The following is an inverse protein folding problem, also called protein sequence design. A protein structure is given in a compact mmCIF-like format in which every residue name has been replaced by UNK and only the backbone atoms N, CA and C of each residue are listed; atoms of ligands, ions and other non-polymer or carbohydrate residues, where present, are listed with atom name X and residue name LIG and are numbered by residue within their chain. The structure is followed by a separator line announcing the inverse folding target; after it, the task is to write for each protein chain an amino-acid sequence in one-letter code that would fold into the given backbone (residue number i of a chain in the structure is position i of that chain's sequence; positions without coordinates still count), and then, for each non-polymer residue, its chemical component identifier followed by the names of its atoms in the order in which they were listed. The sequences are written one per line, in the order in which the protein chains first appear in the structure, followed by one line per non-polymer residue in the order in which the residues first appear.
data_IF_120672286072
#
_entry.id   IF_120672286072
#
_cell.length_a   1.000
_cell.length_b   1.000
_cell.length_c   1.000
_cell.angle_alpha   90.00
_cell.angle_beta   90.00
_cell.angle_gamma   90.00
#
_symmetry.space_group_name_H-M   'P 1'
#
loop_
_entity.id
_entity.type
_entity.pdbx_description
1 polymer ?
#
# COMPACT_ATOMS: atom_id res chain seq x y z
N UNK A 1 -16.14 -8.29 -0.83
CA UNK A 1 -14.91 -7.99 0.06
C UNK A 1 -13.71 -7.80 -1.00
N UNK A 2 -12.66 -6.92 -1.02
CA UNK A 2 -11.78 -6.96 -2.02
C UNK A 2 -10.81 -6.20 -1.11
N UNK A 3 -9.54 -6.23 -2.11
CA UNK A 3 -7.89 -6.17 -1.09
C UNK A 3 -7.84 -4.82 -1.91
N UNK A 4 -7.75 -3.40 -1.03
CA UNK A 4 -7.72 -2.08 -1.78
C UNK A 4 -6.12 -2.03 -0.86
N UNK A 5 -5.46 -1.84 -1.72
CA UNK A 5 -3.80 -1.21 -1.50
C UNK A 5 -3.47 -0.12 -1.22
N UNK A 6 -2.13 0.05 0.08
CA UNK A 6 -2.65 1.43 0.25
C UNK A 6 -0.93 1.91 -0.05
N UNK A 7 -0.23 2.17 -1.15
CA UNK A 7 1.16 2.33 -1.49
C UNK A 7 1.35 3.92 -0.71
N UNK A 8 2.69 4.48 -0.38
CA UNK A 8 3.18 5.61 -0.02
C UNK A 8 4.59 5.36 0.98
N UNK A 9 4.41 6.67 1.16
CA UNK A 9 5.87 6.68 2.05
C UNK A 9 5.92 5.69 3.21
N UNK A 10 7.25 5.00 3.45
CA UNK A 10 7.78 4.67 4.65
C UNK A 10 8.40 4.83 5.86
N UNK A 11 8.67 6.61 5.59
CA UNK A 11 8.55 7.56 6.54
C UNK A 11 8.23 8.20 7.20
N UNK A 12 7.17 9.27 6.03
CA UNK A 12 6.26 10.14 6.43
C UNK A 12 4.84 9.41 6.40
N UNK A 13 4.34 10.27 7.69
CA UNK A 13 2.46 9.11 8.07
C UNK A 13 1.59 9.74 7.32
N UNK A 14 1.59 10.97 6.73
CA UNK A 14 0.54 11.32 5.88
C UNK A 14 -1.19 11.11 6.77
N UNK A 15 -0.80 11.24 7.72
CA UNK A 15 -1.89 10.64 8.36
C UNK A 15 -3.44 11.49 7.71
N UNK A 16 -3.87 12.68 7.85
CA UNK A 16 -4.91 13.56 7.25
C UNK A 16 -5.12 12.85 5.99
N UNK A 17 -4.66 11.91 5.29
CA UNK A 17 -4.68 11.03 3.80
C UNK A 17 -4.77 9.74 4.42
N UNK A 18 -4.16 9.07 5.17
CA UNK A 18 -4.15 7.95 5.34
C UNK A 18 -5.21 7.35 6.28
N UNK A 19 -5.05 8.13 7.48
CA UNK A 19 -6.30 7.51 8.32
C UNK A 19 -7.58 7.34 7.75
N UNK A 20 -8.31 8.74 7.33
CA UNK A 20 -9.65 8.35 6.83
C UNK A 20 -9.72 7.30 6.02
N UNK A 21 -8.77 6.65 5.22
CA UNK A 21 -8.44 5.85 3.97
C UNK A 21 -8.74 4.39 4.85
N UNK A 22 -7.95 4.28 5.90
CA UNK A 22 -7.52 3.03 5.92
C UNK A 22 -9.15 2.68 7.37
N UNK A 23 -9.63 3.72 7.85
CA UNK A 23 -10.94 3.75 8.74
C UNK A 23 -12.18 3.47 7.50
N UNK A 24 -12.13 4.24 6.61
CA UNK A 24 -13.40 4.27 5.04
C UNK A 24 -12.96 2.43 4.59
N UNK A 25 -11.78 1.75 4.70
CA UNK A 25 -11.65 0.30 3.60
C UNK A 25 -11.99 -0.60 4.73
N UNK A 26 -11.86 -0.16 6.03
CA UNK A 26 -12.36 -0.89 7.24
C UNK A 26 -13.82 -1.21 7.10
N UNK A 27 -14.58 0.43 7.55
CA UNK A 27 -16.05 0.09 7.36
C UNK A 27 -16.81 -0.23 5.98
N UNK A 28 -16.28 -0.39 5.21
CA UNK A 28 -16.88 -0.87 3.65
C UNK A 28 -16.43 -2.60 3.60
N UNK A 29 -16.01 -2.96 4.61
CA UNK A 29 -15.94 -4.63 5.04
C UNK A 29 -14.78 -4.30 4.03
N UNK A 30 -13.48 -3.91 3.36
CA UNK A 30 -12.65 -4.61 2.43
C UNK A 30 -11.55 -5.14 3.43
N UNK A 31 -10.36 -5.53 2.44
CA UNK A 31 -9.31 -6.17 3.33
C UNK A 31 -8.23 -4.88 2.71
N UNK A 32 -7.20 -4.35 3.65
CA UNK A 32 -6.29 -3.18 3.88
C UNK A 32 -5.05 -4.29 3.04
N UNK A 33 -4.36 -4.00 2.35
CA UNK A 33 -2.94 -4.65 1.94
C UNK A 33 -1.65 -3.44 1.77
N UNK A 34 -1.07 -3.60 2.69
CA UNK A 34 0.41 -2.80 2.69
C UNK A 34 1.55 -3.56 2.88
N UNK A 35 2.75 -2.43 2.49
CA UNK A 35 3.88 -3.15 2.79
C UNK A 35 4.52 -3.58 3.94
N UNK A 36 3.45 -3.07 4.85
CA UNK A 36 3.49 -3.82 6.28
C UNK A 36 4.81 -2.77 7.69
N UNK A 37 5.09 -1.84 6.77
CA UNK A 37 6.13 -1.12 7.72
C UNK A 37 5.35 0.33 7.97
N UNK A 38 6.23 0.93 8.13
CA UNK A 38 6.34 2.57 9.04
C UNK A 38 5.57 3.45 7.90
N UNK A 39 5.66 4.64 8.59
CA UNK A 39 4.56 5.62 7.51
C UNK A 39 3.52 5.64 7.06
N UNK A 40 3.05 6.16 6.28
CA UNK A 40 1.82 5.68 5.38
C UNK A 40 1.44 4.35 6.16
N UNK A 41 2.24 2.95 6.00
CA UNK A 41 1.41 1.63 5.89
C UNK A 41 0.93 1.57 7.41
N UNK A 42 1.66 1.99 8.31
CA UNK A 42 1.21 2.12 9.49
C UNK A 42 0.26 3.20 9.91
N UNK A 43 0.28 4.27 9.79
CA UNK A 43 -0.77 5.06 9.40
C UNK A 43 -2.76 4.78 8.98
N UNK A 44 -2.09 3.81 8.02
CA UNK A 44 -3.68 3.34 7.41
C UNK A 44 -3.98 2.22 8.27
N UNK A 45 -2.83 1.38 8.32
CA UNK A 45 -3.41 0.40 9.54
C UNK A 45 -3.97 0.47 10.40
N UNK A 46 -3.31 1.58 11.20
CA UNK A 46 -3.66 1.88 12.89
C UNK A 46 -4.91 2.48 12.54
N UNK A 47 -5.50 3.39 11.60
CA UNK A 47 -7.05 3.60 11.87
C UNK A 47 -8.20 2.28 10.90
N UNK A 48 -7.56 1.55 10.25
CA UNK A 48 -8.11 0.35 10.21
C UNK A 48 -8.54 -0.76 10.98
N UNK A 49 -7.16 -1.05 11.81
CA UNK A 49 -7.36 -1.71 13.08
C UNK A 49 -8.38 -0.76 14.32
N UNK A 50 -8.15 0.29 14.35
CA UNK A 50 -9.22 0.83 15.32
C UNK A 50 -10.52 1.14 15.15
N UNK A 51 -11.11 1.01 14.04
CA UNK A 51 -12.43 1.07 13.39
C UNK A 51 -13.21 0.02 14.09
N UNK A 52 -14.23 0.07 14.74
CA UNK A 52 -14.97 -1.14 15.06
C UNK A 52 -16.23 -1.42 14.33
N UNK A 53 -16.63 -2.74 14.27
CA UNK A 53 -16.83 -4.05 13.10
C UNK A 53 -16.10 -4.26 12.11
N UNK A 54 -15.15 -3.87 11.57
CA UNK A 54 -14.61 -4.02 10.87
C UNK A 54 -14.71 -5.18 10.25
N UNK A 55 -14.56 -6.28 9.33
CA UNK A 55 -14.81 -7.65 8.90
C UNK A 55 -13.56 -8.30 8.13
N UNK A 56 -13.01 -6.96 7.34
CA UNK A 56 -11.44 -7.19 6.71
C UNK A 56 -10.20 -6.86 7.30
N UNK A 57 -9.38 -7.48 7.28
CA UNK A 57 -8.12 -8.00 7.73
C UNK A 57 -6.99 -6.66 7.11
N UNK A 58 -5.73 -6.67 7.64
CA UNK A 58 -4.70 -5.72 7.62
C UNK A 58 -3.57 -6.99 7.27
N UNK A 59 -3.48 -6.51 5.89
CA UNK A 59 -2.48 -7.38 5.44
C UNK A 59 -1.00 -6.80 4.94
N UNK A 60 -0.41 -7.17 5.31
CA UNK A 60 1.34 -6.72 5.03
C UNK A 60 2.47 -7.60 4.63
N UNK A 61 2.58 -7.25 3.34
CA UNK A 61 4.26 -8.18 2.41
C UNK A 61 5.10 -7.63 2.90
N UNK A 62 5.89 -8.50 3.88
CA UNK A 62 6.85 -8.15 4.25
C UNK A 62 8.39 -8.13 3.88
N UNK A 63 9.67 -7.41 3.70
CA UNK A 63 10.55 -7.89 3.10
C UNK A 63 11.35 -8.56 4.32
N UNK A 64 12.57 -9.71 4.00
CA UNK A 64 12.80 -10.66 4.99
C UNK A 64 14.04 -10.60 4.36
N UNK A 65 15.26 -11.14 5.31
CA UNK A 65 16.38 -11.38 5.49
C UNK A 65 16.68 -13.15 5.42
N UNK A 66 18.02 -13.71 5.22
CA UNK A 66 18.00 -15.02 5.24
C UNK A 66 18.55 -14.94 6.73
N UNK A 67 17.75 -16.09 7.78
CA UNK A 67 18.21 -16.50 9.39
C UNK A 67 17.93 -17.62 9.30
N UNK A 68 19.48 -18.12 10.18
CA UNK A 68 19.75 -19.40 10.26
C UNK A 68 19.28 -20.57 10.72
N UNK A 69 18.31 -20.26 11.91
CA UNK A 69 17.41 -20.50 12.80
C UNK A 69 15.51 -20.61 11.52
N UNK A 70 15.46 -19.75 11.27
CA UNK A 70 14.35 -19.35 10.32
C UNK A 70 14.00 -19.96 8.92
N UNK A 71 15.21 -19.32 8.55
CA UNK A 71 15.01 -19.59 6.90
C UNK A 71 15.13 -18.19 6.77
N UNK A 72 14.09 -17.54 7.31
CA UNK A 72 13.72 -16.18 6.64
C UNK A 72 13.22 -15.09 7.71
N UNK A 73 13.68 -14.15 8.38
CA UNK A 73 12.84 -13.22 9.21
C UNK A 73 12.77 -12.15 8.39
N UNK A 74 11.82 -11.17 9.47
CA UNK A 74 11.36 -10.37 8.61
C UNK A 74 12.59 -8.69 9.23
N UNK A 75 12.60 -7.78 8.00
CA UNK A 75 13.55 -6.91 8.56
C UNK A 75 13.11 -6.20 10.22
N UNK A 76 14.18 -5.20 10.51
CA UNK A 76 13.70 -4.75 11.60
C UNK A 76 13.06 -3.67 11.15
N UNK A 77 11.66 -3.31 12.28
CA UNK A 77 10.56 -2.51 12.15
C UNK A 77 8.84 -3.08 11.16
N UNK A 78 9.54 -4.14 10.77
CA UNK A 78 8.36 -5.02 9.92
C UNK A 78 7.90 -6.54 10.86
N UNK A 79 6.59 -6.85 11.01
CA UNK A 79 5.45 -5.73 10.50
C UNK A 79 5.14 -4.62 11.28
N UNK A 80 4.14 -3.57 11.10
CA UNK A 80 4.21 -2.69 12.37
C UNK A 80 2.83 -3.52 13.32
N UNK A 81 2.47 -2.91 14.32
CA UNK A 81 1.61 -3.53 15.32
C UNK A 81 0.45 -3.82 14.78
N UNK A 82 -0.10 -3.11 13.66
CA UNK A 82 -0.90 -3.38 12.99
C UNK A 82 -1.65 -4.08 12.08
N UNK A 83 -0.92 -5.06 11.64
CA UNK A 83 -0.90 -6.07 10.95
C UNK A 83 -1.56 -6.93 11.16
N UNK A 84 -2.88 -7.76 10.68
CA UNK A 84 -3.57 -8.98 11.20
C UNK A 84 -2.73 -10.41 10.69
N UNK A 85 -2.73 -9.90 9.12
CA UNK A 85 -1.91 -11.53 8.45
C UNK A 85 -0.54 -10.57 7.60
N UNK A 86 0.73 -11.03 8.72
CA UNK A 86 1.60 -10.59 8.21
C UNK A 86 2.27 -11.96 6.96
N UNK A 87 2.53 -11.36 5.38
CA UNK A 87 3.22 -12.56 4.84
C UNK A 87 4.39 -11.63 4.35
N UNK A 88 5.50 -13.28 4.55
CA UNK A 88 6.88 -12.83 4.55
C UNK A 88 7.06 -13.50 3.01
N UNK A 89 7.74 -12.27 2.51
CA UNK A 89 8.59 -12.43 1.26
C UNK A 89 10.20 -13.00 1.01
N UNK A 90 10.57 -13.94 0.42
CA UNK A 90 11.98 -13.51 0.20
C UNK A 90 12.82 -12.63 -0.01
N UNK A 91 11.85 -11.61 -0.51
CA UNK A 91 12.56 -10.24 -0.67
C UNK A 91 13.01 -9.13 0.07
N UNK A 92 14.53 -8.82 0.10
CA UNK A 92 15.11 -7.99 1.23
C UNK A 92 14.36 -6.36 0.38
N UNK A 93 14.53 -5.74 1.24
CA UNK A 93 14.26 -4.39 1.06
C UNK A 93 14.96 -4.17 -0.60
N UNK A 94 14.64 -3.88 -1.74
CA UNK A 94 14.74 -3.29 -2.92
C UNK A 94 15.83 -2.19 -3.18
N UNK A 95 16.94 -1.45 -2.97
CA UNK A 95 17.60 -0.41 -3.67
C UNK A 95 16.82 0.08 -4.42
N UNK A 96 17.21 1.90 -4.19
CA UNK A 96 16.73 2.70 -5.43
C UNK A 96 17.30 3.04 -6.09
N UNK A 97 18.54 2.46 -6.50
CA UNK A 97 19.49 2.13 -8.01
C UNK A 97 18.85 1.20 -8.25
N UNK A 98 18.11 0.34 -7.52
CA UNK A 98 17.93 -1.59 -8.24
C UNK A 98 17.06 -1.49 -10.02
N UNK A 99 17.56 -2.60 -10.83
CA UNK A 99 17.15 -2.00 -12.13
C UNK A 99 15.22 -2.42 -11.98
N UNK A 100 14.40 -1.14 -12.53
CA UNK A 100 12.95 -1.49 -12.87
C UNK A 100 12.33 -3.03 -12.51
N UNK A 101 13.41 -3.90 -13.62
CA UNK A 101 12.48 -4.94 -14.14
C UNK A 101 12.89 -6.41 -12.74
N UNK A 102 13.72 -6.20 -11.84
CA UNK A 102 14.25 -6.72 -10.92
C UNK A 102 12.72 -7.55 -10.02
N UNK A 103 12.75 -8.52 -9.74
CA UNK A 103 11.60 -9.09 -9.22
C UNK A 103 11.73 -8.16 -7.31
N UNK A 104 10.44 -8.14 -6.76
CA UNK A 104 10.73 -7.78 -5.52
C UNK A 104 9.31 -7.89 -5.03
N UNK A 105 9.00 -7.58 -3.75
CA UNK A 105 7.83 -7.34 -3.10
C UNK A 105 6.54 -6.21 -3.35
N UNK A 106 7.26 -5.26 -3.84
CA UNK A 106 6.54 -4.84 -4.59
C UNK A 106 5.38 -4.97 -5.74
N UNK A 107 5.86 -6.45 -6.26
CA UNK A 107 5.35 -6.98 -7.14
C UNK A 107 4.15 -7.79 -6.74
N UNK A 108 3.91 -8.30 -5.61
CA UNK A 108 3.43 -9.39 -4.52
C UNK A 108 2.55 -8.03 -4.58
N UNK A 109 2.87 -7.25 -3.60
CA UNK A 109 1.51 -6.18 -3.28
C UNK A 109 0.82 -5.71 -4.10
N UNK A 110 1.36 -5.44 -5.60
CA UNK A 110 0.75 -5.16 -7.03
C UNK A 110 -0.28 -6.05 -7.37
N UNK A 111 0.26 -6.98 -7.53
CA UNK A 111 -0.86 -8.10 -7.94
C UNK A 111 -1.76 -8.59 -7.13
N UNK A 112 -1.54 -8.40 -5.92
CA UNK A 112 -2.41 -9.07 -4.90
C UNK A 112 -3.46 -7.81 -4.62
N UNK A 113 -3.10 -6.80 -5.42
CA UNK A 113 -4.47 -5.41 -5.09
C UNK A 113 -4.81 -5.69 -6.05
N UNK A 114 -6.34 -5.66 -5.33
CA UNK A 114 -7.37 -5.13 -6.51
C UNK A 114 -7.99 -3.65 -6.93
N UNK A 115 -7.52 -2.74 -6.31
CA UNK A 115 -7.57 -1.20 -6.52
C UNK A 115 -6.29 -0.50 -5.55
N UNK A 116 -6.04 0.37 -6.16
CA UNK A 116 -4.76 0.72 -5.29
C UNK A 116 -4.81 1.69 -5.04
N UNK A 117 -4.48 2.83 -4.13
CA UNK A 117 -4.33 3.96 -3.63
C UNK A 117 -3.21 4.27 -3.12
N UNK A 118 -2.63 5.55 -3.88
CA UNK A 118 -1.32 5.98 -3.66
C UNK A 118 -0.79 7.23 -3.06
N UNK A 119 -0.66 7.20 -2.25
CA UNK A 119 -0.13 8.37 -1.20
C UNK A 119 1.31 8.81 -1.46
N UNK A 120 1.42 10.11 -0.99
CA UNK A 120 2.86 10.74 -1.41
C UNK A 120 4.28 10.04 -1.08
N UNK A 121 4.85 9.78 -1.32
CA UNK A 121 5.75 8.89 -1.45
C UNK A 121 7.80 9.25 -2.36
N UNK A 122 7.74 8.47 -2.03
CA UNK A 122 9.55 8.01 -3.04
C UNK A 122 9.74 7.03 -4.11
N UNK A 123 11.45 6.83 -3.89
CA UNK A 123 11.60 5.67 -4.81
C UNK A 123 10.61 4.40 -4.47
N UNK A 124 10.47 3.85 -3.68
CA UNK A 124 9.41 2.51 -3.29
C UNK A 124 8.08 2.95 -4.15
N UNK A 125 7.48 3.74 -3.80
CA UNK A 125 6.28 4.10 -4.22
C UNK A 125 6.31 4.43 -5.60
N UNK A 126 7.36 4.92 -6.25
CA UNK A 126 7.53 5.16 -7.87
C UNK A 126 7.59 3.99 -8.15
N UNK A 127 8.05 2.89 -7.99
CA UNK A 127 8.11 1.73 -8.10
C UNK A 127 6.78 0.91 -8.23
N UNK A 128 6.27 1.38 -7.22
CA UNK A 128 4.79 0.70 -7.23
C UNK A 128 3.74 1.38 -7.70
N UNK A 129 3.71 2.69 -8.19
CA UNK A 129 2.87 3.25 -9.30
C UNK A 129 3.32 2.56 -11.06
N UNK A 130 4.93 2.48 -10.94
CA UNK A 130 5.01 1.70 -12.64
C UNK A 130 4.57 0.47 -12.78
N UNK A 131 4.60 -0.68 -11.57
CA UNK A 131 3.75 -1.73 -11.68
C UNK A 131 2.91 -1.73 -12.09
N UNK A 132 1.77 -0.98 -10.71
CA UNK A 132 0.31 -0.57 -11.03
C UNK A 132 0.04 -0.56 -12.65
N UNK A 133 0.91 0.14 -13.54
CA UNK A 133 0.84 0.91 -14.82
C UNK A 133 0.93 0.01 -15.83
N UNK A 134 2.71 -1.06 -15.22
CA UNK A 134 2.64 -2.25 -16.04
C UNK A 134 1.78 -3.72 -16.06
N UNK A 135 0.82 -3.63 -15.09
CA UNK A 135 0.16 -4.46 -14.99
C UNK A 135 -1.70 -4.26 -15.46
N UNK A 136 -1.30 -2.60 -15.39
CA UNK A 136 -3.10 -2.24 -15.70
C UNK A 136 -4.26 -2.36 -14.50
N UNK A 137 -3.20 -2.06 -13.86
CA UNK A 137 -4.49 -2.17 -12.01
C UNK A 137 -4.83 -0.74 -11.83
N UNK A 138 -6.44 -0.65 -11.53
CA UNK A 138 -6.90 0.35 -11.25
C UNK A 138 -5.91 1.39 -10.09
N UNK A 139 -5.60 2.22 -10.26
CA UNK A 139 -5.19 3.01 -9.24
C UNK A 139 -6.05 4.40 -9.07
N UNK A 140 -5.25 4.40 -8.30
CA UNK A 140 -5.85 6.66 -7.91
C UNK A 140 -4.35 7.05 -7.02
N UNK A 141 -4.30 8.53 -7.32
CA UNK A 141 -3.30 9.08 -6.32
C UNK A 141 -3.84 9.80 -4.91
N UNK A 142 -3.72 10.01 -3.73
CA UNK A 142 -4.39 10.57 -2.84
C UNK A 142 -3.75 11.58 -1.77
N UNK A 143 -3.85 12.66 -2.51
CA UNK A 143 -2.76 13.62 -1.32
C UNK A 143 -3.27 14.83 -2.60
N UNK A 144 -1.54 15.88 -1.81
CA UNK A 144 -1.64 17.14 -2.12
C UNK A 144 -0.93 17.07 -3.73
N UNK A 145 -0.94 18.11 -4.70
CA UNK A 145 -1.15 17.47 -5.96
C UNK A 145 0.41 17.60 -6.17
N UNK A 146 1.22 18.50 -5.60
CA UNK A 146 2.32 19.09 -5.68
C UNK A 146 3.75 17.46 -4.87
N UNK A 147 3.17 17.28 -4.58
CA UNK A 147 4.13 15.97 -3.74
C UNK A 147 3.83 14.78 -4.94
N UNK A 148 3.28 14.82 -5.69
CA UNK A 148 3.10 13.66 -7.16
C UNK A 148 4.32 14.00 -8.68
N UNK A 149 4.51 15.01 -8.32
CA UNK A 149 5.49 16.08 -9.61
C UNK A 149 6.36 14.84 -10.24
N UNK A 150 6.93 13.66 -9.05
CA UNK A 150 8.17 13.00 -9.31
C UNK A 150 7.10 11.48 -9.88
N UNK A 151 5.76 11.90 -9.86
CA UNK A 151 5.28 10.30 -10.35
C UNK A 151 5.06 10.35 -11.54
N UNK A 152 4.65 9.05 -12.72
CA UNK A 152 4.45 9.32 -14.23
C UNK A 152 3.14 9.97 -14.25
N UNK A 153 2.44 10.92 -15.38
CA UNK A 153 1.64 11.55 -15.37
C UNK A 153 0.25 10.77 -15.77
N UNK A 154 0.13 10.00 -16.41
CA UNK A 154 -0.64 8.31 -15.86
C UNK A 154 -1.15 8.69 -14.88
N UNK A 155 -0.64 8.97 -13.40
CA UNK A 155 -1.05 8.71 -12.03
C UNK A 155 -2.36 9.65 -11.90
N UNK A 156 -3.17 9.59 -11.93
CA UNK A 156 -4.29 10.30 -11.97
C UNK A 156 -4.50 10.98 -10.19
N UNK A 157 -4.28 11.78 -10.06
CA UNK A 157 -3.96 12.24 -8.70
C UNK A 157 -5.04 12.91 -7.88
N UNK A 158 -5.72 13.52 -6.77
CA UNK A 158 -6.68 13.99 -6.31
C UNK A 158 -6.77 14.29 -4.85
N UNK A 159 -6.76 15.36 -4.22
CA UNK A 159 -6.82 15.80 -2.50
C UNK A 159 -8.52 15.53 -2.06
N UNK A 160 -9.33 15.18 -2.82
CA UNK A 160 -10.75 14.68 -2.41
C UNK A 160 -10.90 13.57 -1.91
N UNK A 161 -11.48 13.38 -0.68
CA UNK A 161 -11.24 11.45 -0.65
C UNK A 161 -12.74 11.06 -1.30
N UNK A 162 -13.67 11.98 -1.36
CA UNK A 162 -15.16 11.14 -2.21
C UNK A 162 -14.72 11.59 -3.66
N UNK A 163 -13.85 11.83 -4.46
CA UNK A 163 -13.53 11.28 -5.33
C UNK A 163 -13.00 9.86 -5.21
N UNK A 164 -11.72 9.66 -4.12
CA UNK A 164 -11.04 8.28 -4.22
C UNK A 164 -12.01 7.03 -3.95
N UNK A 165 -12.92 7.31 -2.73
CA UNK A 165 -13.92 6.41 -2.45
C UNK A 165 -14.93 6.22 -3.71
N UNK A 166 -15.39 7.32 -4.39
CA UNK A 166 -15.85 7.02 -5.95
C UNK A 166 -15.08 6.32 -6.80
N UNK A 167 -13.86 6.50 -6.94
CA UNK A 167 -13.21 5.57 -7.93
C UNK A 167 -12.99 4.03 -7.63
N UNK A 168 -12.97 3.76 -6.01
CA UNK A 168 -12.80 2.55 -5.46
C UNK A 168 -14.22 1.74 -5.94
N UNK A 169 -14.79 2.33 -5.49
CA UNK A 169 -16.38 1.77 -5.66
C UNK A 169 -16.67 1.49 -7.39
N UNK A 170 -16.55 2.26 -7.86
CA UNK A 170 -16.79 2.11 -9.54
C UNK A 170 -15.51 0.84 -10.27
N UNK A 171 -14.02 1.04 -9.81
CA UNK A 171 -13.26 0.24 -10.28
C UNK A 171 -13.35 -1.59 -9.80
N UNK A 172 -14.33 -1.77 -8.87
CA UNK A 172 -14.60 -2.89 -8.07
C UNK A 172 -16.05 -3.30 -8.60
N UNK A 173 -16.63 -2.21 -9.32
CA UNK A 173 -17.98 -2.60 -9.94
C UNK A 173 -17.69 -3.20 -11.48
N UNK A 174 -16.55 -2.89 -12.10
CA UNK A 174 -15.80 -3.40 -13.40
C UNK A 174 -15.56 -4.93 -13.32
N UNK A 175 -15.35 -5.80 -12.06
CA UNK A 175 -15.11 -7.07 -11.84
C UNK A 175 -15.59 -8.17 -12.11
#
# INVERSE_FOLDING_TARGET
MAIIGVMGSGQEEWADYAEPLGAWIAGAGHDLLTGGGGGVMRSAARAFHGTPGRRGRSIGILPSEPDPVRGHAPLPGYPNPYIDLPILTPFARKPADAPPTELSRNHVNILTSDVIVVLPGRHGTLDEVRLALRFGKPMIGFGPELDFRAMPAELRTTGDFGTVTAFIADALSRR
#
